data_IF_095519875975
#
_entry.id   IF_095519875975
#
_cell.length_a   1.000
_cell.length_b   1.000
_cell.length_c   1.000
_cell.angle_alpha   90.00
_cell.angle_beta   90.00
_cell.angle_gamma   90.00
#
_symmetry.space_group_name_H-M   'P 1'
#
loop_
_entity.id
_entity.type
_entity.pdbx_description
1 polymer ?
#
# COMPACT_ATOMS: atom_id res chain seq x y z
N UNK A 1 -23.00 18.95 15.77
CA UNK A 1 -22.15 18.59 14.16
C UNK A 1 -20.68 19.33 14.63
N UNK A 2 -19.67 19.01 14.70
CA UNK A 2 -18.02 19.79 14.82
C UNK A 2 -18.14 20.48 13.17
N UNK A 3 -18.33 21.78 13.18
CA UNK A 3 -17.58 22.10 11.86
C UNK A 3 -16.63 21.50 11.04
N UNK A 4 -16.35 21.59 10.07
CA UNK A 4 -15.19 21.19 9.20
C UNK A 4 -13.84 21.90 9.38
N UNK A 5 -14.42 23.00 10.50
CA UNK A 5 -12.85 23.58 11.18
C UNK A 5 -12.22 22.77 12.26
N UNK A 6 -12.75 22.41 12.58
CA UNK A 6 -13.11 20.84 14.39
C UNK A 6 -11.99 19.54 13.76
N UNK A 7 -12.38 19.16 12.30
CA UNK A 7 -11.98 17.87 11.95
C UNK A 7 -10.73 18.02 11.20
N UNK A 8 -9.65 19.09 10.91
CA UNK A 8 -8.77 18.85 10.16
C UNK A 8 -7.68 20.07 10.65
N UNK A 9 -6.46 19.83 10.81
CA UNK A 9 -5.48 20.68 11.60
C UNK A 9 -5.07 21.86 10.76
N UNK A 10 -5.74 22.01 9.44
CA UNK A 10 -5.14 23.19 8.51
C UNK A 10 -3.94 23.78 8.57
N UNK A 11 -2.68 23.19 8.34
CA UNK A 11 -1.22 23.38 8.72
C UNK A 11 -0.93 23.70 6.71
N UNK A 12 -0.46 25.34 7.16
CA UNK A 12 -0.25 25.95 6.08
C UNK A 12 1.60 26.16 5.85
N UNK A 13 1.74 26.11 4.83
CA UNK A 13 3.34 25.91 4.50
C UNK A 13 4.27 27.14 5.61
N UNK A 14 5.50 26.34 6.33
CA UNK A 14 5.97 26.95 7.55
C UNK A 14 5.38 27.08 8.65
N UNK A 15 4.32 26.40 8.87
CA UNK A 15 3.88 26.19 10.43
C UNK A 15 4.42 24.53 10.92
N UNK A 16 5.03 24.43 11.85
CA UNK A 16 5.30 23.56 12.71
C UNK A 16 4.05 22.24 12.79
N UNK A 17 4.28 21.75 12.43
CA UNK A 17 3.18 20.42 12.14
C UNK A 17 3.11 19.40 13.75
N UNK A 18 4.49 18.75 13.99
CA UNK A 18 4.61 18.61 15.35
C UNK A 18 6.82 18.85 15.31
N UNK A 19 6.40 19.00 17.10
CA UNK A 19 8.00 19.01 17.35
C UNK A 19 8.87 18.95 16.26
N UNK A 20 9.25 20.04 15.39
CA UNK A 20 11.13 19.76 14.91
C UNK A 20 10.77 19.40 13.25
N UNK A 21 9.42 19.84 13.09
CA UNK A 21 9.09 19.39 11.75
C UNK A 21 8.02 20.73 11.12
N UNK A 22 8.39 20.84 10.05
CA UNK A 22 7.77 21.97 9.65
C UNK A 22 6.91 21.39 8.15
N UNK A 23 5.73 22.20 7.95
CA UNK A 23 5.10 21.38 6.89
C UNK A 23 5.23 22.69 5.99
N UNK A 24 5.67 21.46 4.69
CA UNK A 24 6.02 21.99 3.66
C UNK A 24 4.85 21.75 2.19
N UNK A 25 3.97 20.62 2.38
CA UNK A 25 2.93 20.47 1.64
C UNK A 25 1.92 19.30 2.22
N UNK A 26 0.73 19.59 2.34
CA UNK A 26 -0.53 18.64 2.72
C UNK A 26 -0.59 17.39 1.25
N UNK A 27 -0.74 16.73 1.86
CA UNK A 27 -0.61 15.54 0.68
C UNK A 27 -2.13 14.89 0.82
N UNK A 28 -2.64 15.29 2.03
CA UNK A 28 -4.60 14.93 2.10
C UNK A 28 -4.85 13.99 3.10
N UNK A 29 -5.37 13.19 3.30
CA UNK A 29 -5.77 12.21 4.51
C UNK A 29 -7.36 11.38 4.30
N UNK A 30 -7.51 10.74 5.37
CA UNK A 30 -8.42 9.14 5.36
C UNK A 30 -9.05 10.26 6.88
N UNK A 31 -9.96 9.21 7.28
CA UNK A 31 -11.09 9.20 8.01
C UNK A 31 -10.33 10.07 9.33
N UNK A 32 -9.50 9.16 9.68
CA UNK A 32 -8.35 9.18 10.60
C UNK A 32 -7.22 10.33 11.15
N UNK A 33 -6.73 10.21 9.63
CA UNK A 33 -5.32 11.31 9.50
C UNK A 33 -5.27 12.07 8.54
N UNK A 34 -4.19 12.45 8.81
CA UNK A 34 -4.06 13.73 7.47
C UNK A 34 -2.56 13.91 7.95
N UNK A 35 -2.11 13.42 6.47
CA UNK A 35 -0.88 13.08 6.15
C UNK A 35 0.64 14.47 5.04
N UNK A 36 1.28 14.97 5.76
CA UNK A 36 2.35 16.27 5.47
C UNK A 36 3.02 15.69 4.75
N UNK A 37 3.99 16.29 3.74
CA UNK A 37 5.31 16.81 3.62
C UNK A 37 5.36 17.61 4.64
N UNK A 38 6.62 17.34 5.40
CA UNK A 38 7.46 18.50 6.56
C UNK A 38 8.80 18.29 6.45
N UNK A 39 9.80 19.12 6.72
CA UNK A 39 11.09 19.25 6.89
C UNK A 39 11.21 18.73 8.53
N UNK A 40 12.07 17.99 8.25
CA UNK A 40 12.56 17.12 9.79
C UNK A 40 13.77 18.15 9.80
N UNK A 41 13.87 18.97 11.08
CA UNK A 41 14.96 19.66 11.51
C UNK A 41 16.26 18.75 12.04
N UNK A 42 15.88 17.72 12.27
CA UNK A 42 17.06 16.73 13.34
C UNK A 42 17.61 16.00 11.96
N UNK A 43 16.77 15.90 11.29
CA UNK A 43 17.41 14.86 10.22
C UNK A 43 17.80 15.41 8.78
N UNK A 44 17.52 16.76 8.82
CA UNK A 44 17.37 17.96 7.81
C UNK A 44 17.38 17.50 5.95
N UNK A 45 16.08 16.60 6.13
CA UNK A 45 15.63 16.25 5.40
C UNK A 45 13.40 16.23 5.35
N UNK A 46 13.29 16.23 4.12
CA UNK A 46 11.96 15.72 4.18
C UNK A 46 11.24 14.57 4.47
N UNK A 47 10.11 14.81 5.33
CA UNK A 47 9.70 13.44 6.17
C UNK A 47 7.59 13.72 5.40
N UNK A 48 7.19 12.47 5.67
CA UNK A 48 6.11 12.54 6.29
C UNK A 48 5.25 12.27 7.40
N UNK A 49 4.94 13.11 7.70
CA UNK A 49 3.74 13.22 9.19
C UNK A 49 2.46 12.99 8.93
N UNK A 50 2.41 11.48 8.96
CA UNK A 50 0.83 10.90 9.37
C UNK A 50 0.49 11.28 10.68
N UNK A 51 -0.69 12.42 10.91
CA UNK A 51 -0.82 12.66 12.32
C UNK A 51 -2.67 12.95 12.58
N UNK A 52 -2.48 12.23 13.51
CA UNK A 52 -4.22 11.89 13.99
C UNK A 52 -5.05 13.18 14.07
N UNK A 53 -6.27 13.33 13.39
CA UNK A 53 -6.75 14.25 13.27
C UNK A 53 -7.50 15.05 14.67
N UNK A 54 -7.36 15.85 14.63
CA UNK A 54 -7.98 17.13 15.78
C UNK A 54 -8.96 16.32 16.46
N UNK A 55 -9.74 15.77 16.19
CA UNK A 55 -11.65 15.23 16.86
C UNK A 55 -11.31 13.74 16.95
N UNK A 56 -9.76 13.20 16.71
CA UNK A 56 -9.88 11.86 17.24
C UNK A 56 -8.62 12.16 18.43
N UNK A 57 -7.82 12.97 18.33
CA UNK A 57 -6.85 12.70 19.16
C UNK A 57 -6.97 11.66 20.90
N UNK A 58 -7.82 11.86 20.87
CA UNK A 58 -8.61 11.37 22.38
C UNK A 58 -9.13 9.67 22.19
N UNK A 59 -9.58 9.49 21.03
CA UNK A 59 -10.09 8.37 20.48
C UNK A 59 -9.34 7.00 21.25
N UNK A 60 -9.32 6.27 21.78
CA UNK A 60 -8.93 5.34 21.74
C UNK A 60 -8.37 4.10 20.53
N UNK A 61 -9.82 4.05 19.61
CA UNK A 61 -9.34 3.01 18.96
C UNK A 61 -8.66 3.25 18.04
N UNK A 62 -8.03 5.37 17.49
CA UNK A 62 -7.51 5.65 16.49
C UNK A 62 -5.97 5.88 17.01
N UNK A 63 -5.90 5.98 18.12
CA UNK A 63 -4.24 5.71 19.05
C UNK A 63 -3.92 4.10 19.37
N UNK A 64 -4.57 3.44 19.55
CA UNK A 64 -4.72 2.00 19.08
C UNK A 64 -3.83 1.91 18.08
N UNK A 65 -4.37 2.05 17.01
CA UNK A 65 -4.01 2.26 15.31
C UNK A 65 -3.05 2.49 15.26
N UNK A 66 -2.89 4.10 15.72
CA UNK A 66 -1.49 4.33 15.52
C UNK A 66 -0.08 3.98 16.07
N UNK A 67 -0.28 3.29 17.40
CA UNK A 67 0.48 2.64 18.25
C UNK A 67 1.00 1.30 17.13
N UNK A 68 0.62 0.91 17.16
CA UNK A 68 0.42 -0.48 16.28
C UNK A 68 1.34 0.02 14.90
N UNK A 69 0.84 0.85 13.85
CA UNK A 69 1.70 1.17 13.16
C UNK A 69 3.19 1.64 13.42
N UNK A 70 2.94 2.23 14.12
CA UNK A 70 4.67 2.74 14.67
C UNK A 70 5.30 1.65 15.32
N UNK A 71 5.25 0.76 15.95
CA UNK A 71 5.45 -0.66 16.36
C UNK A 71 6.02 -1.60 15.01
N UNK A 72 5.04 -1.36 14.05
CA UNK A 72 5.17 -2.49 12.88
C UNK A 72 6.33 -1.76 12.42
N UNK A 73 5.89 -0.36 11.59
CA UNK A 73 7.54 0.53 10.36
C UNK A 73 8.63 0.56 11.37
N UNK A 74 8.29 0.83 12.88
CA UNK A 74 9.97 0.41 13.70
C UNK A 74 10.54 -0.64 13.45
N UNK A 75 10.08 -2.08 13.39
CA UNK A 75 10.31 -3.09 13.14
C UNK A 75 10.81 -3.37 12.21
N UNK A 76 9.79 -3.57 11.27
CA UNK A 76 10.42 -3.41 9.31
C UNK A 76 11.75 -2.87 8.63
N UNK A 77 12.32 -3.50 7.98
CA UNK A 77 13.21 -2.87 7.49
C UNK A 77 14.02 -3.34 6.01
N UNK A 78 12.79 -3.45 4.69
CA UNK A 78 12.99 -3.98 3.43
C UNK A 78 12.90 -2.74 2.75
N UNK A 79 14.27 -3.06 1.28
CA UNK A 79 14.03 -1.79 0.38
C UNK A 79 12.85 -1.39 -0.03
N UNK A 80 11.59 -2.33 -0.16
CA UNK A 80 10.13 -2.05 -0.54
C UNK A 80 8.95 -1.93 0.32
N UNK A 81 9.77 -1.66 1.76
CA UNK A 81 8.95 -1.03 2.64
C UNK A 81 9.33 0.85 3.58
N UNK A 82 7.96 0.49 3.72
CA UNK A 82 9.04 2.59 3.95
C UNK A 82 8.78 2.29 5.68
N UNK A 83 9.97 3.25 5.57
CA UNK A 83 10.65 3.47 7.04
C UNK A 83 9.72 4.34 7.66
N UNK A 84 10.42 3.93 9.07
CA UNK A 84 9.60 4.55 10.34
C UNK A 84 10.62 5.38 11.04
N UNK A 85 10.73 6.64 11.20
CA UNK A 85 11.41 7.73 11.81
C UNK A 85 11.40 7.70 12.95
N UNK A 86 10.67 8.28 13.38
CA UNK A 86 9.79 8.88 14.86
C UNK A 86 8.50 8.91 15.10
N UNK A 87 8.09 8.78 16.51
CA UNK A 87 6.37 9.01 16.30
C UNK A 87 6.05 9.71 17.86
N UNK A 88 5.21 10.00 18.76
CA UNK A 88 4.15 10.45 19.39
C UNK A 88 3.27 9.85 19.41
N UNK A 89 2.46 9.14 19.89
CA UNK A 89 1.32 8.42 20.17
C UNK A 89 0.24 8.95 21.77
N UNK A 90 1.29 9.92 22.60
CA UNK A 90 0.75 10.41 24.06
C UNK A 90 0.42 11.85 24.02
N UNK A 91 0.98 12.12 23.16
CA UNK A 91 1.55 13.93 22.80
C UNK A 91 0.01 14.55 22.27
N UNK A 92 -0.08 16.01 22.34
CA UNK A 92 -1.40 16.92 22.15
C UNK A 92 -1.61 16.84 20.90
N UNK A 93 -0.79 16.30 19.46
CA UNK A 93 -0.82 15.67 18.00
C UNK A 93 -0.24 14.14 18.18
N UNK A 94 -1.07 13.26 18.14
CA UNK A 94 -0.30 12.01 17.84
C UNK A 94 -0.04 11.57 16.40
N UNK A 95 1.18 11.28 16.01
CA UNK A 95 1.56 11.34 14.59
C UNK A 95 2.89 10.03 14.73
N UNK A 96 3.39 9.65 13.60
CA UNK A 96 4.21 8.83 12.64
C UNK A 96 5.12 9.94 11.92
N UNK A 97 5.88 9.91 12.02
CA UNK A 97 7.27 10.44 10.54
C UNK A 97 7.67 9.18 9.81
N UNK A 98 7.54 9.37 8.90
CA UNK A 98 7.56 8.31 7.53
C UNK A 98 8.68 8.55 7.20
N UNK A 99 9.26 8.09 6.45
CA UNK A 99 10.16 8.20 4.80
C UNK A 99 9.34 9.09 3.70
N UNK A 100 10.18 10.10 3.11
CA UNK A 100 9.25 10.83 2.11
C UNK A 100 9.87 9.98 0.91
N UNK A 101 9.06 9.40 0.26
CA UNK A 101 9.56 8.72 -0.91
C UNK A 101 8.74 9.86 -2.46
N UNK A 102 9.96 9.53 -3.30
CA UNK A 102 9.65 10.12 -4.08
C UNK A 102 9.11 9.31 -5.35
N UNK A 103 8.22 10.19 -6.30
CA UNK A 103 7.38 9.57 -7.25
C UNK A 103 6.14 9.10 -6.87
N UNK A 104 5.37 8.86 -8.20
CA UNK A 104 3.65 9.24 -8.37
C UNK A 104 3.22 7.49 -7.34
N UNK A 105 2.04 7.65 -6.75
CA UNK A 105 1.38 6.67 -6.68
C UNK A 105 0.84 5.62 -7.63
N UNK A 106 0.81 4.41 -7.48
CA UNK A 106 0.95 3.27 -8.89
C UNK A 106 -0.67 3.54 -9.59
N UNK A 107 -1.53 3.57 -8.33
CA UNK A 107 -2.97 4.37 -8.83
C UNK A 107 -2.86 5.56 -9.49
N UNK A 108 -2.52 6.64 -9.62
CA UNK A 108 -2.24 7.85 -10.20
C UNK A 108 -1.44 7.49 -12.05
N UNK A 109 -0.56 6.68 -11.97
CA UNK A 109 -0.16 5.80 -12.99
C UNK A 109 -1.04 5.54 -13.99
N UNK A 110 -1.64 4.39 -13.17
CA UNK A 110 -2.85 3.99 -14.01
C UNK A 110 -4.14 4.33 -14.90
N UNK A 111 -4.79 5.44 -13.30
CA UNK A 111 -5.39 6.23 -13.72
C UNK A 111 -5.05 7.49 -15.11
N UNK A 112 -3.53 7.58 -15.21
CA UNK A 112 -3.18 8.35 -16.61
C UNK A 112 -2.95 8.01 -17.34
N UNK A 113 -2.47 6.34 -17.39
CA UNK A 113 -1.48 6.01 -18.43
C UNK A 113 -2.56 4.90 -18.91
N UNK A 114 -3.19 4.43 -18.24
CA UNK A 114 -4.23 3.05 -18.06
C UNK A 114 -3.92 1.72 -17.88
N UNK A 115 -2.67 1.13 -18.33
CA UNK A 115 -1.79 0.12 -17.82
C UNK A 115 -0.46 0.61 -18.08
N UNK A 116 0.50 -0.21 -17.24
CA UNK A 116 1.81 -0.20 -17.40
C UNK A 116 2.48 -1.46 -18.37
N UNK A 117 3.91 -0.84 -18.84
CA UNK A 117 4.27 -1.31 -19.89
C UNK A 117 5.28 -2.80 -19.05
N UNK A 118 5.70 -3.82 -19.69
CA UNK A 118 6.18 -4.78 -19.01
C UNK A 118 7.40 -4.52 -17.96
N UNK A 119 8.17 -3.63 -18.91
CA UNK A 119 9.14 -2.69 -17.99
C UNK A 119 9.16 -2.00 -16.68
N UNK A 120 8.07 -2.14 -16.73
CA UNK A 120 7.20 -1.26 -15.26
C UNK A 120 7.04 -2.39 -14.43
N UNK A 121 5.53 -3.31 -14.68
CA UNK A 121 5.13 -4.03 -14.55
C UNK A 121 5.60 -5.58 -13.68
N UNK A 122 6.51 -5.83 -14.80
CA UNK A 122 7.20 -7.39 -14.14
C UNK A 122 8.42 -7.09 -13.13
N UNK A 123 9.52 -5.87 -12.84
CA UNK A 123 9.68 -5.01 -11.65
C UNK A 123 9.32 -4.76 -10.22
N UNK A 124 7.59 -4.34 -10.90
CA UNK A 124 6.73 -4.20 -9.45
C UNK A 124 6.53 -5.73 -9.09
N UNK A 125 6.04 -6.73 -9.90
CA UNK A 125 5.95 -7.63 -9.24
C UNK A 125 7.11 -8.59 -8.49
N UNK A 126 8.09 -8.33 -9.42
CA UNK A 126 9.42 -9.44 -8.20
C UNK A 126 9.32 -8.66 -6.94
N UNK A 127 9.47 -7.34 -6.92
CA UNK A 127 10.18 -6.41 -5.88
C UNK A 127 8.51 -6.36 -4.81
N UNK A 128 7.17 -6.51 -5.09
CA UNK A 128 6.36 -6.55 -4.08
C UNK A 128 6.29 -7.85 -3.42
N UNK A 129 6.31 -8.98 -4.54
CA UNK A 129 6.65 -10.29 -4.41
C UNK A 129 7.99 -10.64 -2.79
N UNK A 130 9.09 -10.12 -3.19
CA UNK A 130 9.82 -9.96 -2.57
C UNK A 130 9.65 -8.90 -0.91
N UNK A 131 8.76 -8.02 -0.71
CA UNK A 131 8.21 -7.29 0.32
C UNK A 131 7.44 -8.41 1.33
N UNK A 132 6.66 -8.93 0.39
CA UNK A 132 5.42 -9.88 0.99
C UNK A 132 6.01 -10.91 1.60
N UNK A 133 7.03 -11.42 0.50
CA UNK A 133 8.06 -12.97 1.36
C UNK A 133 8.62 -11.91 2.84
N UNK A 134 9.15 -11.07 3.20
CA UNK A 134 9.76 -10.37 3.96
C UNK A 134 8.75 -10.32 5.26
N UNK A 135 7.40 -9.51 4.74
CA UNK A 135 6.75 -9.47 5.64
C UNK A 135 6.03 -10.56 6.30
N UNK A 136 5.81 -11.85 5.82
CA UNK A 136 5.19 -13.00 6.43
C UNK A 136 6.20 -13.76 6.92
N UNK A 137 8.03 -13.83 6.91
CA UNK A 137 8.41 -14.38 7.40
C UNK A 137 9.16 -13.42 8.70
N UNK A 138 8.36 -12.09 8.78
CA UNK A 138 8.49 -11.08 9.89
C UNK A 138 7.10 -11.66 10.85
N UNK A 139 6.65 -12.44 10.10
CA UNK A 139 5.13 -12.51 10.72
C UNK A 139 4.28 -11.39 10.71
N UNK A 140 3.92 -10.97 9.77
CA UNK A 140 3.30 -9.68 9.00
C UNK A 140 2.34 -9.72 8.24
N UNK A 141 1.14 -9.23 7.79
CA UNK A 141 0.07 -8.87 6.79
C UNK A 141 -0.26 -7.65 6.84
N UNK A 142 -0.33 -7.00 5.50
CA UNK A 142 -0.38 -6.03 5.11
C UNK A 142 -2.18 -5.44 5.30
N UNK A 143 -2.72 -6.30 4.88
CA UNK A 143 -4.03 -6.26 4.49
C UNK A 143 -4.60 -5.26 3.89
N UNK A 144 -4.05 -4.57 2.85
CA UNK A 144 -4.39 -3.31 2.04
C UNK A 144 -3.51 -3.09 1.10
N UNK A 145 -2.84 -4.47 0.30
CA UNK A 145 -1.92 -4.56 -1.05
C UNK A 145 -2.93 -4.06 -2.27
N UNK A 146 -2.67 -2.49 -2.70
CA UNK A 146 -2.77 -2.13 -3.34
C UNK A 146 -2.48 -0.92 -4.22
N UNK A 147 -3.21 -0.54 -5.84
CA UNK A 147 -2.25 0.65 -6.37
C UNK A 147 -1.92 1.78 -5.17
N UNK A 148 -2.96 2.20 -4.42
CA UNK A 148 -3.20 3.45 -3.92
C UNK A 148 -1.56 3.60 -2.49
N UNK A 149 -1.38 2.60 -1.89
CA UNK A 149 -0.40 1.96 -1.34
C UNK A 149 1.36 1.65 -1.43
N UNK A 150 0.92 2.05 -2.98
CA UNK A 150 2.18 1.57 -3.74
C UNK A 150 2.97 2.95 -4.09
N UNK A 151 4.19 3.34 -3.75
CA UNK A 151 4.77 4.72 -4.67
C UNK A 151 5.39 4.29 -5.60
N UNK A 152 5.51 4.97 -6.68
CA UNK A 152 6.71 4.27 -8.25
C UNK A 152 7.61 5.26 -8.11
N UNK A 153 8.97 4.60 -8.07
CA UNK A 153 10.43 5.27 -7.86
C UNK A 153 11.23 4.09 -8.61
N UNK A 154 12.36 4.33 -8.89
CA UNK A 154 13.20 3.16 -9.13
C UNK A 154 13.80 1.92 -8.52
N UNK A 155 12.70 1.98 -7.16
CA UNK A 155 12.21 0.84 -6.31
C UNK A 155 10.82 1.23 -5.95
N UNK A 156 9.98 0.66 -6.06
CA UNK A 156 8.56 0.74 -5.77
C UNK A 156 8.89 0.23 -4.00
N UNK A 157 7.58 1.18 -3.51
CA UNK A 157 7.56 1.30 -2.28
C UNK A 157 6.05 1.08 -1.64
N UNK A 158 6.30 -0.10 -0.99
CA UNK A 158 4.84 -0.15 -0.17
C UNK A 158 4.71 0.53 0.96
N UNK A 159 3.53 1.56 1.37
CA UNK A 159 3.28 2.30 2.06
C UNK A 159 1.82 1.73 2.97
N UNK A 160 1.87 2.81 4.32
CA UNK A 160 0.74 2.62 4.54
C UNK A 160 0.33 0.96 5.77
N UNK A 161 0.33 1.13 6.78
CA UNK A 161 0.22 0.13 7.67
C UNK A 161 -0.60 0.10 8.75
N UNK A 162 -1.51 1.06 8.35
CA UNK A 162 -2.41 1.47 8.87
C UNK A 162 -3.35 0.69 9.44
N UNK A 163 -3.64 -0.85 8.36
CA UNK A 163 -4.66 -1.95 9.09
C UNK A 163 -3.91 -2.73 9.08
N UNK A 164 -2.54 -3.14 8.99
CA UNK A 164 -1.46 -3.99 8.99
C UNK A 164 -1.46 -4.89 10.60
N UNK A 165 -1.63 -5.97 10.42
CA UNK A 165 -1.65 -7.14 11.98
C UNK A 165 -0.17 -7.96 11.56
N UNK A 166 -0.31 -8.39 12.96
CA UNK A 166 0.76 -9.72 13.19
C UNK A 166 0.03 -10.77 12.67
N UNK A 167 0.70 -11.71 12.43
CA UNK A 167 -0.09 -13.01 11.66
C UNK A 167 -1.28 -13.87 12.54
N UNK A 168 -0.98 -13.83 13.93
CA UNK A 168 -1.74 -14.32 14.84
C UNK A 168 -3.22 -12.76 14.96
N UNK A 169 -2.92 -12.07 15.18
CA UNK A 169 -4.41 -10.79 15.15
C UNK A 169 -4.55 -10.61 13.80
N UNK A 170 -4.23 -11.39 13.06
CA UNK A 170 -4.92 -11.07 11.61
C UNK A 170 -6.03 -12.23 11.50
N UNK A 171 -5.71 -13.08 11.79
CA UNK A 171 -6.05 -14.69 11.82
C UNK A 171 -7.42 -14.48 13.08
N UNK A 172 -7.24 -13.60 13.57
CA UNK A 172 -8.60 -13.46 14.91
C UNK A 172 -9.37 -12.35 14.44
N UNK A 173 -9.64 -11.70 13.31
CA UNK A 173 -10.13 -10.09 13.11
C UNK A 173 -11.65 -10.89 12.37
N UNK A 174 -12.20 -9.96 13.62
CA UNK A 174 -13.66 -10.12 13.66
C UNK A 174 -14.63 -8.71 12.67
N UNK A 175 -13.97 -7.85 12.39
CA UNK A 175 -14.52 -6.30 11.11
C UNK A 175 -13.72 -6.59 9.83
N UNK A 176 -14.13 -6.94 9.09
CA UNK A 176 -14.09 -6.72 7.64
C UNK A 176 -13.00 -5.57 7.57
N UNK A 177 -11.63 -5.64 7.06
CA UNK A 177 -10.41 -4.44 7.44
C UNK A 177 -9.42 -4.62 6.06
N UNK A 178 -9.49 -3.39 4.86
CA UNK A 178 -9.07 -2.94 4.23
C UNK A 178 -9.61 -2.09 3.03
N UNK A 179 -9.31 -2.42 1.39
CA UNK A 179 -10.33 -2.04 0.46
C UNK A 179 -11.20 -2.79 -0.46
N UNK A 180 -12.34 -2.41 -0.19
CA UNK A 180 -13.73 -3.71 -0.65
C UNK A 180 -13.01 -4.08 -1.87
N UNK A 181 -12.71 -3.45 -2.88
CA UNK A 181 -11.94 -3.67 -4.16
C UNK A 181 -10.83 -4.73 -4.18
N UNK A 182 -10.23 -5.27 -3.19
CA UNK A 182 -8.69 -5.55 -2.94
C UNK A 182 -9.08 -6.29 -1.79
N UNK A 183 -10.20 -6.71 -1.53
CA UNK A 183 -10.13 -7.61 -0.15
C UNK A 183 -9.89 -9.01 -0.86
N UNK A 184 -9.22 -9.80 -0.12
CA UNK A 184 -9.42 -11.42 -0.29
C UNK A 184 -10.91 -11.73 0.21
N UNK A 185 -11.42 -13.13 -0.64
CA UNK A 185 -12.68 -13.28 -0.08
C UNK A 185 -12.57 -14.03 1.69
N UNK A 186 -11.61 -14.80 2.23
CA UNK A 186 -11.55 -14.66 3.63
C UNK A 186 -11.37 -13.81 4.25
N UNK A 187 -11.09 -12.32 4.02
CA UNK A 187 -11.06 -11.11 4.60
C UNK A 187 -12.30 -9.86 4.42
N UNK A 188 -13.79 -10.55 3.48
CA UNK A 188 -14.49 -10.38 3.47
C UNK A 188 -15.84 -10.91 4.18
N UNK A 189 -15.39 -12.67 4.29
CA UNK A 189 -16.36 -13.07 5.19
C UNK A 189 -16.56 -13.34 6.51
N UNK A 190 -17.07 -12.93 7.46
CA UNK A 190 -16.85 -13.17 8.86
C UNK A 190 -17.26 -14.27 9.39
N UNK A 191 -16.26 -14.89 10.45
CA UNK A 191 -15.50 -14.81 10.92
C UNK A 191 -14.11 -14.41 9.95
N UNK A 192 -13.52 -13.38 9.41
CA UNK A 192 -12.39 -13.13 8.97
C UNK A 192 -11.13 -13.69 9.34
N UNK A 193 -10.40 -14.71 8.55
CA UNK A 193 -9.60 -15.18 8.88
C UNK A 193 -8.12 -14.78 8.20
N UNK A 194 -7.83 -13.90 7.99
CA UNK A 194 -6.97 -13.76 6.87
C UNK A 194 -5.41 -13.67 7.14
N UNK A 195 -4.64 -14.18 6.56
CA UNK A 195 -3.39 -14.69 6.36
C UNK A 195 -2.25 -14.09 5.78
N UNK A 196 -0.97 -14.39 5.11
CA UNK A 196 -0.05 -13.77 4.59
C UNK A 196 -0.57 -13.98 2.87
N UNK A 197 -1.72 -15.17 2.70
CA UNK A 197 -2.61 -15.14 1.30
C UNK A 197 -3.43 -14.26 1.20
N UNK A 198 -3.74 -13.28 2.21
CA UNK A 198 -4.64 -12.36 1.46
C UNK A 198 -3.88 -11.12 1.52
N UNK A 199 -2.37 -10.97 1.11
CA UNK A 199 -1.68 -9.95 0.67
C UNK A 199 -1.34 -10.43 -0.67
N UNK A 200 -1.16 -11.64 -1.20
CA UNK A 200 -1.22 -12.96 -2.69
C UNK A 200 -1.92 -12.35 -2.88
N UNK A 201 -3.31 -12.33 -2.77
CA UNK A 201 -4.70 -11.67 -3.34
C UNK A 201 -4.48 -10.66 -3.78
N UNK A 202 -3.97 -9.65 -2.69
CA UNK A 202 -4.20 -8.06 -2.93
C UNK A 202 -3.09 -7.77 -3.94
N UNK A 203 -1.52 -8.53 -4.19
CA UNK A 203 -0.96 -8.46 -5.26
C UNK A 203 -1.72 -8.85 -6.46
N UNK A 204 -2.07 -10.18 -6.32
CA UNK A 204 -2.91 -10.90 -7.83
C UNK A 204 -3.67 -9.39 -8.40
N UNK A 205 -4.43 -8.88 -7.40
CA UNK A 205 -5.24 -7.56 -8.26
C UNK A 205 -4.71 -6.61 -8.63
N UNK A 206 -3.70 -6.19 -7.66
CA UNK A 206 -3.21 -4.81 -7.88
C UNK A 206 -2.18 -5.23 -9.59
N UNK A 207 -1.46 -6.07 -9.59
CA UNK A 207 -0.94 -6.92 -11.10
C UNK A 207 -1.61 -7.18 -12.14
N UNK A 208 -2.90 -7.68 -12.10
CA UNK A 208 -4.12 -7.20 -12.78
C UNK A 208 -4.04 -6.12 -13.74
N UNK A 209 -4.67 -5.19 -12.38
CA UNK A 209 -4.93 -3.40 -13.08
C UNK A 209 -3.63 -3.25 -13.63
N UNK A 210 -2.20 -3.29 -13.08
CA UNK A 210 -1.59 -2.91 -13.78
C UNK A 210 -1.27 -3.47 -14.86
N UNK A 211 -1.18 -4.46 -15.23
CA UNK A 211 -1.17 -5.33 -16.91
C UNK A 211 -2.75 -4.23 -17.80
N UNK A 212 -3.80 -4.80 -17.64
CA UNK A 212 -4.92 -4.63 -18.05
C UNK A 212 -5.31 -3.19 -17.74
N UNK A 213 -4.92 -2.52 -17.77
CA UNK A 213 -5.91 -1.00 -17.13
C UNK A 213 -7.72 -1.35 -16.31
N UNK A 214 -7.65 -2.75 -16.12
CA UNK A 214 -8.81 -2.46 -15.28
C UNK A 214 -8.67 -3.87 -14.41
N UNK A 215 -10.19 -3.90 -13.09
CA UNK A 215 -9.73 -4.23 -11.73
C UNK A 215 -10.06 -5.76 -13.04
N UNK A 216 -10.10 -7.03 -11.82
CA UNK A 216 -10.33 -8.46 -11.91
C UNK A 216 -11.77 -8.38 -11.67
N UNK A 217 -12.07 -7.84 -10.79
CA UNK A 217 -13.92 -8.01 -10.57
C UNK A 217 -14.76 -6.63 -10.80
N UNK A 218 -16.12 -6.48 -11.02
CA UNK A 218 -16.92 -5.39 -10.79
C UNK A 218 -16.64 -4.67 -9.79
N UNK A 219 -17.20 -3.50 -9.45
CA UNK A 219 -17.74 -2.72 -8.16
C UNK A 219 -18.86 -3.21 -7.65
N UNK A 220 -18.95 -3.43 -5.80
CA UNK A 220 -19.86 -3.90 -5.60
C UNK A 220 -20.60 -2.78 -4.80
N UNK A 221 -21.87 -3.44 -4.21
CA UNK A 221 -22.75 -1.69 -3.99
C UNK A 221 -22.25 -1.63 -2.98
N UNK A 222 -22.62 -0.05 -2.32
CA UNK A 222 -22.44 0.10 -1.01
C UNK A 222 -23.59 0.34 -0.30
N UNK A 223 -24.27 -0.87 0.04
CA UNK A 223 -25.11 -1.39 0.93
C UNK A 223 -24.45 -1.88 1.85
N UNK A 224 -24.49 -1.58 3.40
CA UNK A 224 -24.43 -2.09 4.59
C UNK A 224 -25.09 -3.34 4.85
N UNK A 225 -26.16 -3.65 4.54
CA UNK A 225 -27.79 -4.47 4.84
C UNK A 225 -27.50 -5.71 3.30
N UNK A 226 -26.87 -4.78 2.30
CA UNK A 226 -26.76 -5.91 0.97
C UNK A 226 -26.51 -7.57 1.13
N UNK A 227 -26.23 -8.17 0.37
CA UNK A 227 -26.15 -9.35 0.36
C UNK A 227 -24.29 -9.13 0.43
N UNK A 228 -23.44 -10.23 0.85
CA UNK A 228 -22.39 -10.28 0.81
C UNK A 228 -21.25 -10.63 -0.61
N UNK A 229 -21.99 -10.80 -1.74
CA UNK A 229 -21.93 -11.04 -2.62
C UNK A 229 -21.95 -9.91 -3.63
N UNK A 230 -22.87 -9.17 -3.13
CA UNK A 230 -23.29 -7.88 -4.13
C UNK A 230 -22.27 -6.57 -3.83
N UNK A 231 -21.81 -7.21 -1.85
CA UNK A 231 -20.96 -5.48 -1.74
C UNK A 231 -19.39 -6.29 -1.93
N UNK A 232 -18.97 -7.51 -2.17
CA UNK A 232 -17.89 -8.15 -2.63
C UNK A 232 -18.10 -9.09 -3.74
N UNK A 233 -18.27 -8.18 -4.96
CA UNK A 233 -18.23 -9.59 -6.28
C UNK A 233 -16.90 -11.01 -6.24
N UNK A 234 -16.16 -10.68 -5.44
CA UNK A 234 -14.91 -11.22 -5.46
C UNK A 234 -15.04 -12.68 -4.90
N UNK A 235 -16.25 -12.76 -3.72
CA UNK A 235 -16.96 -13.96 -2.98
C UNK A 235 -17.06 -15.12 -4.24
N UNK A 236 -17.86 -13.92 -5.54
CA UNK A 236 -18.72 -15.50 -6.34
C UNK A 236 -18.53 -15.47 -7.69
N UNK A 237 -17.81 -14.22 -7.91
CA UNK A 237 -17.77 -14.06 -9.66
C UNK A 237 -16.01 -14.43 -9.58
N UNK A 238 -15.70 -14.91 -10.84
CA UNK A 238 -14.60 -15.28 -11.60
C UNK A 238 -13.89 -14.08 -12.23
N UNK A 239 -12.90 -13.74 -11.61
CA UNK A 239 -12.14 -12.89 -12.19
C UNK A 239 -12.46 -12.56 -14.14
N UNK A 240 -12.15 -11.56 -14.45
CA UNK A 240 -12.34 -11.07 -15.75
C UNK A 240 -11.03 -11.38 -16.52
N UNK A 241 -11.17 -12.15 -18.00
CA UNK A 241 -10.59 -12.57 -18.78
C UNK A 241 -9.27 -11.95 -18.99
N UNK A 242 -7.74 -11.61 -18.42
CA UNK A 242 -6.74 -10.68 -19.29
C UNK A 242 -7.57 -10.61 -20.75
N UNK A 243 -7.43 -9.36 -21.58
CA UNK A 243 -7.88 -8.90 -22.48
C UNK A 243 -6.59 -8.29 -23.04
N UNK A 244 -5.38 -8.13 -22.70
CA UNK A 244 -3.53 -7.62 -22.85
C UNK A 244 -3.06 -8.96 -23.75
N UNK A 245 -2.48 -8.28 -24.26
CA UNK A 245 -1.01 -9.13 -24.66
C UNK A 245 -0.04 -9.13 -23.98
N UNK A 246 -0.01 -10.23 -22.80
CA UNK A 246 0.77 -10.19 -21.73
C UNK A 246 1.73 -11.73 -21.47
N UNK A 247 2.71 -11.96 -21.41
CA UNK A 247 3.18 -13.84 -21.27
C UNK A 247 2.27 -13.92 -20.89
N UNK A 248 2.18 -15.66 -21.40
CA UNK A 248 1.61 -16.52 -20.41
C UNK A 248 1.60 -16.30 -18.97
N UNK A 249 2.97 -16.77 -18.52
CA UNK A 249 3.51 -16.68 -17.12
C UNK A 249 3.45 -15.84 -16.62
N UNK A 250 2.98 -14.52 -16.88
CA UNK A 250 2.57 -13.19 -16.15
C UNK A 250 1.31 -13.52 -15.69
N UNK A 251 -0.09 -13.88 -16.80
CA UNK A 251 -1.44 -14.50 -16.55
C UNK A 251 -1.82 -15.37 -15.66
N UNK A 252 -0.78 -16.43 -16.17
CA UNK A 252 -1.38 -17.84 -14.91
C UNK A 252 -0.65 -17.29 -13.61
N UNK A 253 0.58 -16.53 -13.08
CA UNK A 253 0.62 -15.93 -11.97
C UNK A 253 -0.39 -15.16 -11.22
N UNK A 254 -0.55 -14.78 -11.59
CA UNK A 254 -1.82 -13.59 -11.97
C UNK A 254 -3.25 -14.33 -11.43
N UNK A 255 -3.38 -15.19 -11.62
CA UNK A 255 -5.05 -16.27 -12.64
C UNK A 255 -4.99 -16.52 -10.78
N UNK A 256 -3.19 -17.33 -10.74
CA UNK A 256 -2.76 -18.39 -9.50
C UNK A 256 -3.05 -17.46 -8.33
N UNK A 257 -2.77 -16.54 -7.61
CA UNK A 257 -3.09 -14.88 -7.06
C UNK A 257 -4.51 -14.96 -6.59
N UNK A 258 -5.08 -14.73 -7.65
CA UNK A 258 -6.53 -14.30 -7.65
C UNK A 258 -7.38 -16.36 -7.01
N UNK A 259 -6.78 -17.19 -6.78
CA UNK A 259 -7.79 -18.52 -6.61
C UNK A 259 -8.25 -17.85 -5.31
N UNK A 260 -9.82 -18.23 -5.02
CA UNK A 260 -10.60 -18.20 -3.84
C UNK A 260 -10.29 -18.81 -2.68
N UNK A 261 -9.85 -20.15 -3.02
CA UNK A 261 -9.23 -20.31 -1.95
C UNK A 261 -7.58 -20.31 -1.50
N UNK A 262 -7.39 -19.41 -0.02
CA UNK A 262 -6.22 -19.12 0.20
C UNK A 262 -5.13 -19.63 0.05
N UNK A 263 -5.29 -21.63 0.38
CA UNK A 263 -4.26 -22.62 0.34
C UNK A 263 -3.85 -22.99 -1.03
N UNK A 264 -4.95 -22.64 -2.42
CA UNK A 264 -4.10 -22.08 -3.46
C UNK A 264 -3.63 -21.61 -4.69
N UNK A 265 -3.08 -20.57 -3.62
CA UNK A 265 -2.62 -19.23 -3.59
C UNK A 265 -0.91 -19.48 -3.63
N UNK A 266 -0.16 -19.11 -4.72
CA UNK A 266 0.87 -19.11 -4.71
C UNK A 266 1.82 -18.42 -3.27
N UNK A 267 2.92 -19.08 -2.76
CA UNK A 267 3.87 -18.49 -1.78
C UNK A 267 4.37 -17.06 -2.53
N UNK A 268 4.76 -16.05 -2.47
CA UNK A 268 5.61 -14.73 -2.36
C UNK A 268 6.89 -15.23 -3.07
N UNK A 269 7.27 -15.97 -2.60
CA UNK A 269 8.62 -16.75 -3.32
C UNK A 269 8.41 -17.15 -4.58
N UNK A 270 7.37 -17.90 -4.79
CA UNK A 270 6.96 -18.86 -5.99
C UNK A 270 6.47 -17.66 -7.06
N UNK A 271 6.11 -16.63 -6.33
CA UNK A 271 5.52 -15.92 -7.95
C UNK A 271 6.81 -15.16 -8.16
N UNK A 272 7.87 -14.75 -6.86
CA UNK A 272 9.59 -13.95 -7.35
C UNK A 272 10.26 -14.99 -7.79
N UNK A 273 10.21 -16.19 -8.18
CA UNK A 273 10.77 -16.91 -8.96
C UNK A 273 10.26 -16.87 -10.18
N UNK A 274 8.91 -17.63 -10.74
CA UNK A 274 8.28 -17.11 -12.32
C UNK A 274 8.56 -16.08 -12.63
N UNK A 275 8.54 -14.54 -12.14
CA UNK A 275 9.00 -13.60 -12.40
C UNK A 275 10.17 -12.85 -12.83
N UNK A 276 11.23 -13.61 -11.83
CA UNK A 276 12.60 -13.44 -11.82
C UNK A 276 12.75 -13.58 -13.69
N UNK A 277 13.09 -14.95 -14.43
CA UNK A 277 13.21 -15.16 -15.80
C UNK A 277 12.91 -13.90 -16.74
N UNK A 278 11.58 -13.50 -16.18
CA UNK A 278 11.18 -12.45 -17.23
C UNK A 278 11.71 -10.75 -17.41
N UNK A 279 11.81 -10.78 -16.16
CA UNK A 279 12.74 -9.51 -16.03
C UNK A 279 14.21 -9.43 -16.42
N UNK A 280 15.24 -10.87 -16.62
CA UNK A 280 16.13 -10.55 -17.31
C UNK A 280 16.23 -10.60 -18.77
N UNK A 281 14.81 -10.88 -19.30
CA UNK A 281 14.97 -10.63 -20.66
C UNK A 281 14.32 -9.46 -21.21
N UNK A 282 14.44 -8.65 -19.77
CA UNK A 282 14.14 -6.93 -20.21
C UNK A 282 15.00 -6.43 -21.07
N UNK A 283 15.05 -5.44 -21.52
CA UNK A 283 16.26 -4.36 -22.19
C UNK A 283 16.54 -3.86 -20.60
N UNK A 284 18.11 -3.94 -20.77
CA UNK A 284 18.91 -3.16 -19.08
C UNK A 284 19.10 -1.92 -19.73
N UNK A 285 18.83 -0.97 -18.12
CA UNK A 285 18.73 0.18 -18.08
C UNK A 285 19.81 0.83 -18.53
N UNK A 286 19.81 1.16 -19.56
CA UNK A 286 21.55 2.04 -20.14
C UNK A 286 21.83 3.44 -19.28
N UNK A 287 22.47 3.67 -18.18
CA UNK A 287 22.65 4.57 -17.63
C UNK A 287 23.06 5.60 -19.09
N UNK A 288 22.22 6.73 -19.23
CA UNK A 288 22.42 7.82 -20.00
C UNK A 288 24.01 8.30 -19.46
N UNK A 289 25.01 7.94 -20.22
CA UNK A 289 26.17 9.24 -20.20
C UNK A 289 26.48 10.21 -19.74
N UNK A 290 26.24 10.40 -18.34
CA UNK A 290 26.38 11.91 -17.43
C UNK A 290 27.28 12.21 -18.24
N UNK A 291 27.04 13.17 -18.55
CA UNK A 291 28.22 14.65 -19.13
C UNK A 291 27.99 15.28 -18.02
N UNK A 292 29.08 15.73 -17.22
CA UNK A 292 28.67 16.97 -16.76
C UNK A 292 28.60 17.83 -17.62
N UNK A 293 27.76 18.97 -17.45
CA UNK A 293 27.86 19.97 -18.35
C UNK A 293 29.01 20.95 -17.71
N UNK A 294 30.76 20.50 -18.31
CA UNK A 294 31.69 21.84 -17.95
C UNK A 294 31.33 23.35 -18.63
N UNK A 295 30.19 24.03 -17.67
CA UNK A 295 29.83 25.35 -17.47
C UNK A 295 29.52 25.37 -16.56
N UNK A 296 30.55 25.86 -15.64
CA UNK A 296 30.64 26.65 -14.69
C UNK A 296 31.92 27.62 -15.11
N UNK A 297 31.56 28.86 -15.55
CA UNK A 297 31.89 29.93 -15.62
C UNK A 297 31.05 31.01 -14.42
#
# INVERSE_FOLDING_TARGET
MASDTDRSWKFERGTEVVPGCTALEKLGGGHAYEAYVAFDERRYCPVVVKIVRPHLVADAGTLRGLRREVDLVGQLNHPVVVRGFHADVGGDRPYVALEHLQGPRLSTLLRKSGSLQPEQYLPLALQLSAALHYLAAEGVVHLDVKPSNIIMGPTPRLIDFSVARTAEAASDLVDVVGTDRYLAPEQAEPPASPGPAADVWGLGVTLFESVTGERPFPDGVKDDEADPAQRWPQLEADPRPSTRDAPTEVVDVISACLARDPADRPTPAAIFEAMEPLVHHLPKPRLGAFRPSSRLR
#
